data_IF_198427597744
#
_entry.id   IF_198427597744
#
_cell.length_a   1.000
_cell.length_b   1.000
_cell.length_c   1.000
_cell.angle_alpha   90.00
_cell.angle_beta   90.00
_cell.angle_gamma   90.00
#
_symmetry.space_group_name_H-M   'P 1'
#
loop_
_entity.id
_entity.type
_entity.pdbx_description
1 polymer ?
#
# COMPACT_ATOMS: atom_id res chain seq x y z
N UNK A 1 -5.43 -21.76 -9.83
CA UNK A 1 -6.78 -21.25 -10.23
C UNK A 1 -6.21 -19.52 -10.08
N UNK A 2 -5.97 -18.60 -10.98
CA UNK A 2 -5.76 -17.46 -11.23
C UNK A 2 -7.24 -16.60 -10.42
N UNK A 3 -6.62 -15.70 -9.57
CA UNK A 3 -7.57 -14.76 -9.25
C UNK A 3 -6.51 -13.27 -9.24
N UNK A 4 -7.63 -12.47 -9.14
CA UNK A 4 -7.42 -11.07 -8.99
C UNK A 4 -7.96 -10.66 -7.96
N UNK A 5 -7.25 -9.47 -6.77
CA UNK A 5 -8.12 -8.33 -6.13
C UNK A 5 -8.14 -6.93 -6.31
N UNK A 6 -8.61 -5.89 -6.02
CA UNK A 6 -8.26 -4.84 -6.13
C UNK A 6 -8.49 -4.26 -4.41
N UNK A 7 -7.27 -3.06 -4.29
CA UNK A 7 -7.43 -2.18 -3.20
C UNK A 7 -7.15 -0.74 -3.56
N UNK A 8 -8.24 0.29 -2.62
CA UNK A 8 -8.23 1.59 -2.75
C UNK A 8 -7.85 2.04 -1.09
N UNK A 9 -7.03 2.81 -0.85
CA UNK A 9 -6.61 3.53 0.05
C UNK A 9 -6.60 5.23 0.00
N UNK A 10 -7.12 5.70 1.31
CA UNK A 10 -6.92 7.40 1.15
C UNK A 10 -6.52 7.80 2.23
N UNK A 11 -5.25 8.72 2.85
CA UNK A 11 -5.30 9.92 3.97
C UNK A 11 -4.92 10.73 4.00
N UNK A 12 -5.41 11.33 4.91
CA UNK A 12 -5.29 12.93 5.04
C UNK A 12 -4.08 13.05 5.39
N UNK A 13 -2.96 14.32 4.63
CA UNK A 13 -2.08 14.80 5.45
C UNK A 13 -2.37 15.66 6.39
N UNK A 14 -1.27 15.68 7.07
CA UNK A 14 -0.94 15.94 8.61
C UNK A 14 0.20 16.98 8.91
N UNK A 15 0.41 17.82 8.93
CA UNK A 15 1.67 18.20 10.26
C UNK A 15 2.28 17.38 11.17
N UNK A 16 4.02 17.40 11.42
CA UNK A 16 4.23 16.78 12.56
C UNK A 16 4.25 15.50 12.26
N UNK A 17 4.05 14.66 10.89
CA UNK A 17 4.23 13.22 10.63
C UNK A 17 4.95 13.21 9.23
N UNK A 18 5.92 12.40 9.23
CA UNK A 18 6.47 11.60 8.46
C UNK A 18 5.81 11.20 7.28
N UNK A 19 6.41 11.52 6.12
CA UNK A 19 5.42 10.64 5.04
C UNK A 19 6.10 9.78 4.97
N UNK A 20 5.55 8.25 4.74
CA UNK A 20 5.67 7.22 4.34
C UNK A 20 5.33 6.82 3.61
N UNK A 21 5.53 6.15 2.22
CA UNK A 21 4.70 5.31 0.91
C UNK A 21 5.90 4.27 0.34
N UNK A 22 5.21 3.00 0.45
CA UNK A 22 6.01 1.83 -0.24
C UNK A 22 7.25 1.35 0.57
N UNK A 23 6.94 1.87 2.04
CA UNK A 23 7.86 1.36 2.68
C UNK A 23 9.29 2.05 3.37
N UNK A 24 9.00 3.39 2.20
CA UNK A 24 10.20 4.50 2.30
C UNK A 24 9.67 5.94 3.19
N UNK A 25 10.49 6.68 3.62
CA UNK A 25 10.39 8.28 4.08
C UNK A 25 11.01 8.84 2.84
N UNK A 26 9.91 9.73 2.20
CA UNK A 26 9.65 10.67 1.23
C UNK A 26 9.64 12.24 1.85
N UNK A 27 10.80 13.01 1.48
CA UNK A 27 11.03 14.39 2.38
C UNK A 27 10.14 15.03 1.67
N UNK A 28 8.79 15.38 2.63
CA UNK A 28 8.00 16.40 2.86
C UNK A 28 7.50 16.99 3.83
N UNK A 29 6.59 18.01 3.64
CA UNK A 29 6.50 19.03 5.25
C UNK A 29 5.38 18.46 5.67
N UNK A 30 4.71 17.67 5.12
CA UNK A 30 3.27 16.72 5.32
C UNK A 30 3.68 14.87 5.78
N UNK A 31 3.10 14.47 6.62
CA UNK A 31 2.71 13.16 6.14
C UNK A 31 1.39 12.60 6.50
N UNK A 32 1.22 11.17 6.43
CA UNK A 32 -0.17 10.66 6.26
C UNK A 32 -0.77 10.22 7.02
N UNK A 33 -1.53 10.92 8.09
CA UNK A 33 -2.59 10.32 9.34
C UNK A 33 -2.74 8.79 8.73
N UNK A 34 -3.00 7.90 10.24
CA UNK A 34 -3.71 7.01 10.26
C UNK A 34 -2.92 5.96 11.68
N UNK A 35 -3.51 5.36 11.90
CA UNK A 35 -3.45 4.14 13.27
C UNK A 35 -1.68 3.73 13.37
N UNK A 36 -1.55 3.31 12.14
CA UNK A 36 -0.34 2.74 11.50
C UNK A 36 0.95 3.73 10.94
N UNK A 37 1.61 3.67 10.44
CA UNK A 37 2.60 4.52 9.65
C UNK A 37 1.55 5.30 8.81
N UNK A 38 0.53 5.03 8.07
CA UNK A 38 -0.45 5.26 7.36
C UNK A 38 0.20 5.12 5.75
N UNK A 39 1.21 4.14 5.74
CA UNK A 39 1.93 4.30 4.32
C UNK A 39 0.13 3.49 3.41
N UNK A 40 0.07 4.85 2.59
CA UNK A 40 -1.79 4.52 1.62
C UNK A 40 -1.21 3.35 0.54
N UNK A 41 0.40 3.52 0.05
CA UNK A 41 0.27 2.43 -0.95
C UNK A 41 0.71 0.76 -0.74
N UNK A 42 1.44 0.89 0.57
CA UNK A 42 1.11 -0.61 0.90
C UNK A 42 -0.28 -1.34 1.92
N UNK A 43 -0.63 0.05 2.45
CA UNK A 43 -2.42 -0.26 2.32
C UNK A 43 -3.29 -0.91 1.11
N UNK A 44 -3.02 -0.17 0.19
CA UNK A 44 -3.72 -1.13 -1.11
C UNK A 44 -3.45 -2.46 -1.01
N UNK A 45 -2.13 -2.12 -1.75
CA UNK A 45 -1.85 -3.38 -1.62
C UNK A 45 -2.36 -4.49 -0.85
N UNK A 46 -1.97 -4.41 0.44
CA UNK A 46 -2.51 -5.12 2.02
C UNK A 46 -3.61 -5.84 1.25
N UNK A 47 -5.01 -4.37 0.84
CA UNK A 47 -6.45 -4.68 0.83
C UNK A 47 -6.61 -5.69 -0.83
N UNK A 48 -5.58 -5.37 -1.39
CA UNK A 48 -5.34 -5.92 -3.33
C UNK A 48 -5.22 -8.00 -2.68
N UNK A 49 -4.41 -8.05 -2.43
CA UNK A 49 -3.87 -9.23 -1.21
C UNK A 49 -4.98 -9.94 -1.06
N UNK A 50 -5.83 -9.47 0.16
CA UNK A 50 -6.99 -9.59 0.88
C UNK A 50 -7.96 -10.18 0.11
N UNK A 51 -8.41 -9.21 -0.51
CA UNK A 51 -9.54 -9.53 -1.97
C UNK A 51 -8.96 -9.94 -2.99
N UNK A 52 -8.14 -10.71 -2.96
CA UNK A 52 -7.38 -11.76 -4.33
C UNK A 52 -8.47 -13.07 -3.75
N UNK A 53 -8.04 -13.38 -2.12
CA UNK A 53 -8.16 -14.63 -1.65
C UNK A 53 -9.62 -14.22 -0.85
N UNK A 54 -10.67 -13.51 -1.16
CA UNK A 54 -11.52 -13.36 -0.09
C UNK A 54 -11.54 -13.43 0.86
N UNK A 55 -10.45 -13.09 2.21
CA UNK A 55 -9.94 -12.75 3.35
C UNK A 55 -10.77 -11.46 3.50
N UNK A 56 -11.69 -10.87 2.95
CA UNK A 56 -12.16 -9.34 3.94
C UNK A 56 -11.11 -7.96 3.32
N UNK A 57 -10.95 -7.31 4.22
CA UNK A 57 -9.75 -6.34 4.28
C UNK A 57 -9.25 -6.09 5.31
N UNK A 58 -8.13 -5.23 5.18
CA UNK A 58 -6.89 -4.88 6.41
C UNK A 58 -7.45 -4.38 7.57
N UNK A 59 -8.72 -3.87 7.98
CA UNK A 59 -9.13 -3.63 8.93
C UNK A 59 -10.10 -4.80 9.85
N UNK A 60 -10.30 -5.52 8.85
CA UNK A 60 -10.80 -6.87 9.61
C UNK A 60 -9.22 -7.30 10.68
N UNK A 61 -7.95 -7.53 9.69
CA UNK A 61 -7.44 -8.07 10.42
C UNK A 61 -6.42 -7.36 10.82
N UNK A 62 -6.24 -6.30 11.24
CA UNK A 62 -5.58 -4.87 11.95
C UNK A 62 -6.36 -4.20 12.01
N UNK A 63 -7.63 -4.14 13.24
CA UNK A 63 -8.54 -3.23 13.90
C UNK A 63 -7.50 -2.24 14.36
N UNK A 64 -7.78 -0.71 13.78
CA UNK A 64 -7.27 0.67 14.83
C UNK A 64 -7.62 0.35 16.07
N UNK A 65 -8.69 -0.14 16.57
CA UNK A 65 -8.58 -0.84 18.20
C UNK A 65 -8.04 -1.67 19.12
N UNK A 66 -6.68 -2.06 18.20
CA UNK A 66 -6.09 -3.24 18.61
C UNK A 66 -4.30 -2.22 18.95
N UNK A 67 -4.56 -1.37 19.92
CA UNK A 67 -3.19 -0.86 20.56
C UNK A 67 -1.89 -1.64 20.56
N UNK A 68 -1.81 -2.45 20.11
CA UNK A 68 -0.64 -3.77 19.96
C UNK A 68 0.05 -3.23 18.95
N UNK A 69 -0.38 -2.99 17.69
CA UNK A 69 -0.01 -2.48 16.40
C UNK A 69 -0.38 -1.34 16.23
N UNK A 70 0.03 -0.03 17.21
CA UNK A 70 -0.32 0.95 16.99
C UNK A 70 0.81 1.42 16.46
N UNK A 71 1.02 2.17 15.55
CA UNK A 71 2.55 2.91 15.04
C UNK A 71 2.79 1.52 13.95
N UNK A 72 2.50 0.47 13.88
CA UNK A 72 3.29 -0.53 13.47
C UNK A 72 3.65 0.28 11.62
N UNK A 73 4.62 -0.48 11.14
CA UNK A 73 4.96 -0.54 9.67
C UNK A 73 3.73 -1.18 8.60
N UNK A 74 3.32 -0.43 7.60
CA UNK A 74 2.55 -1.32 6.63
C UNK A 74 3.31 -1.99 5.92
N UNK A 75 4.60 -2.64 5.75
CA UNK A 75 5.68 -3.63 5.32
C UNK A 75 5.60 -4.39 6.39
N UNK A 76 5.30 -4.74 7.66
CA UNK A 76 5.33 -5.25 8.81
C UNK A 76 4.28 -6.16 8.25
N UNK A 77 2.86 -5.39 8.37
CA UNK A 77 1.38 -5.62 7.54
C UNK A 77 1.51 -6.19 6.36
N UNK A 78 1.97 -5.86 5.23
CA UNK A 78 2.45 -6.86 4.24
C UNK A 78 2.67 -7.85 4.26
N UNK A 79 4.20 -8.44 5.14
CA UNK A 79 5.03 -9.42 5.03
C UNK A 79 4.00 -10.05 6.05
N UNK A 80 2.88 -10.09 6.67
CA UNK A 80 2.00 -10.80 7.33
C UNK A 80 0.90 -11.10 6.84
N UNK A 81 0.13 -10.38 5.63
CA UNK A 81 -0.39 -11.03 5.01
C UNK A 81 0.36 -11.60 3.60
N UNK A 82 1.44 -11.81 3.35
CA UNK A 82 2.26 -12.25 2.61
C UNK A 82 1.73 -13.98 3.19
N UNK A 83 2.25 -14.13 4.40
CA UNK A 83 2.20 -15.31 4.96
C UNK A 83 1.10 -16.16 5.19
N UNK A 84 -0.31 -15.00 5.21
CA UNK A 84 -1.68 -15.52 5.28
C UNK A 84 -1.79 -16.53 4.07
N UNK A 85 -1.14 -15.73 2.98
CA UNK A 85 -1.64 -16.21 1.23
C UNK A 85 -0.86 -17.62 0.93
N UNK A 86 0.36 -17.58 1.88
CA UNK A 86 1.16 -18.78 1.50
C UNK A 86 0.51 -19.58 2.69
N UNK A 87 -0.11 -19.68 3.82
CA UNK A 87 -0.60 -20.91 4.56
C UNK A 87 -2.49 -21.03 3.88
N UNK A 88 -2.57 -20.38 2.95
CA UNK A 88 -3.81 -20.76 1.80
C UNK A 88 -3.36 -21.23 0.45
N UNK A 89 -2.03 -22.00 0.76
CA UNK A 89 -1.48 -22.57 -0.89
C UNK A 89 -1.55 -21.00 -1.95
N UNK A 90 -1.42 -19.78 -1.39
CA UNK A 90 -1.50 -18.85 -3.13
C UNK A 90 0.12 -18.32 -3.14
N UNK A 91 0.26 -18.55 -3.99
CA UNK A 91 1.33 -17.42 -4.30
C UNK A 91 0.88 -15.93 -5.07
N UNK A 92 1.62 -14.62 -5.06
CA UNK A 92 1.64 -13.65 -5.26
C UNK A 92 2.29 -13.64 -6.96
N UNK A 93 1.65 -13.19 -7.99
CA UNK A 93 2.27 -13.85 -9.45
C UNK A 93 2.73 -11.98 -9.42
N UNK A 94 2.14 -11.23 -9.23
CA UNK A 94 2.60 -9.66 -9.64
C UNK A 94 1.00 -8.62 -8.94
N UNK A 95 1.97 -7.38 -8.58
CA UNK A 95 1.60 -6.06 -8.07
C UNK A 95 1.16 -5.03 -9.37
N UNK A 96 0.76 -4.44 -9.39
CA UNK A 96 0.40 -2.64 -9.95
C UNK A 96 -0.24 -2.28 -9.11
N UNK A 97 0.21 -1.08 -9.32
CA UNK A 97 -0.25 -0.21 -8.06
C UNK A 97 -0.31 1.65 -8.44
N UNK A 98 -0.55 1.95 -8.27
CA UNK A 98 -1.11 3.80 -8.56
C UNK A 98 -0.70 4.34 -7.83
N UNK A 99 -0.05 5.47 -7.38
CA UNK A 99 -0.04 7.13 -6.51
C UNK A 99 -0.78 7.97 -6.84
N UNK A 100 -1.74 8.58 -6.23
CA UNK A 100 -2.50 9.74 -6.16
C UNK A 100 -2.13 10.90 -5.29
N UNK A 101 -1.30 11.61 -5.80
CA UNK A 101 -0.66 13.02 -4.65
C UNK A 101 -0.24 14.27 -5.75
N UNK A 102 -0.69 15.22 -5.41
CA UNK A 102 -0.20 16.57 -6.16
C UNK A 102 1.11 16.64 -5.58
N UNK A 103 1.33 16.57 -4.51
CA UNK A 103 2.98 16.60 -4.13
C UNK A 103 3.13 15.59 -2.85
N UNK A 104 4.52 15.37 -2.87
CA UNK A 104 5.62 15.72 -3.54
C UNK A 104 5.99 15.10 -4.97
N UNK A 105 6.64 15.30 -5.58
CA UNK A 105 7.17 14.59 -6.83
C UNK A 105 7.91 13.54 -6.31
N UNK A 106 7.23 12.05 -6.87
CA UNK A 106 7.07 11.09 -6.39
C UNK A 106 8.69 10.04 -7.37
N UNK A 107 8.27 10.17 -8.88
CA UNK A 107 9.10 9.63 -9.44
C UNK A 107 10.40 9.30 -9.06
N UNK A 108 11.24 10.20 -8.42
CA UNK A 108 12.70 9.37 -7.49
C UNK A 108 12.82 8.52 -7.10
N UNK A 109 11.41 8.42 -6.43
CA UNK A 109 11.26 7.27 -5.52
C UNK A 109 10.57 5.90 -5.71
N UNK A 110 10.29 5.94 -6.88
CA UNK A 110 9.17 4.91 -7.18
C UNK A 110 10.42 3.34 -7.44
N UNK A 111 11.55 3.53 -7.96
CA UNK A 111 12.51 2.10 -7.64
C UNK A 111 12.97 1.62 -6.93
N UNK A 112 13.05 2.37 -5.53
CA UNK A 112 13.19 1.95 -4.50
C UNK A 112 11.51 1.52 -3.42
N UNK A 113 10.77 2.19 -3.53
CA UNK A 113 9.58 1.56 -3.59
C UNK A 113 8.95 0.22 -3.66
N UNK A 114 9.31 0.22 -5.23
CA UNK A 114 8.85 -1.10 -5.93
C UNK A 114 9.77 -2.17 -5.32
N UNK A 115 10.86 -2.14 -4.97
CA UNK A 115 12.20 -2.38 -4.12
C UNK A 115 11.81 -3.28 -3.01
N UNK A 116 11.70 -2.47 -2.02
CA UNK A 116 10.83 -2.77 -0.94
C UNK A 116 9.66 -3.36 -0.41
N UNK A 117 8.57 -3.33 -1.63
CA UNK A 117 7.39 -4.07 -1.49
C UNK A 117 7.37 -5.14 -2.43
N UNK A 118 8.50 -5.27 -3.68
CA UNK A 118 9.09 -6.51 -3.60
C UNK A 118 10.00 -7.77 -2.96
N UNK A 119 10.71 -7.05 -1.87
CA UNK A 119 11.18 -7.69 -0.85
C UNK A 119 10.44 -8.49 0.47
N UNK A 120 9.37 -7.69 0.60
CA UNK A 120 7.94 -7.77 1.92
C UNK A 120 7.38 -9.18 0.99
N UNK A 121 7.07 -8.94 -0.58
CA UNK A 121 6.32 -10.58 -0.29
C UNK A 121 6.96 -11.36 -0.85
N UNK A 122 7.98 -11.36 -1.19
CA UNK A 122 8.91 -12.38 -1.97
C UNK A 122 8.86 -12.79 -3.39
N UNK A 123 8.24 -11.53 -4.28
CA UNK A 123 8.95 -11.79 -5.67
C UNK A 123 9.53 -10.82 -6.09
N UNK A 124 10.10 -11.63 -7.56
CA UNK A 124 10.67 -10.02 -8.45
C UNK A 124 10.53 -8.88 -8.85
N UNK A 125 11.48 -8.24 -8.05
CA UNK A 125 11.25 -6.40 -8.72
C UNK A 125 10.61 -6.28 -9.76
N UNK A 126 10.49 -7.46 -10.69
CA UNK A 126 9.80 -7.31 -12.05
C UNK A 126 8.54 -7.30 -12.17
N UNK A 127 7.79 -7.92 -11.27
CA UNK A 127 6.73 -8.58 -10.92
C UNK A 127 5.59 -6.90 -9.84
N UNK A 128 6.37 -6.41 -9.68
CA UNK A 128 6.10 -5.17 -9.21
C UNK A 128 6.22 -3.93 -9.89
N UNK A 129 4.99 -3.35 -10.32
CA UNK A 129 4.69 -1.89 -11.28
C UNK A 129 4.60 -0.96 -10.08
N UNK A 130 4.83 0.04 -9.92
CA UNK A 130 4.05 1.50 -8.99
C UNK A 130 4.28 2.68 -10.00
N UNK A 131 3.12 2.99 -10.22
CA UNK A 131 3.28 4.47 -11.07
C UNK A 131 2.84 5.67 -9.74
N UNK A 132 2.90 7.00 -10.62
CA UNK A 132 2.21 7.97 -9.98
C UNK A 132 1.50 8.70 -10.75
N UNK A 133 0.71 9.25 -10.14
CA UNK A 133 -0.20 10.26 -10.95
C UNK A 133 -0.64 11.87 -9.89
N UNK A 134 -1.21 12.90 -10.65
CA UNK A 134 -2.17 13.14 -9.72
C UNK A 134 -3.07 13.00 -10.22
N UNK A 135 -4.26 14.21 -9.16
CA UNK A 135 -5.49 14.37 -9.50
C UNK A 135 -6.34 15.49 -10.51
N UNK A 136 -5.16 16.04 -11.02
CA UNK A 136 -5.41 17.21 -11.96
C UNK A 136 -6.18 18.55 -11.00
N UNK A 137 -5.88 18.47 -9.85
CA UNK A 137 -6.52 19.52 -9.01
C UNK A 137 -8.04 19.54 -8.45
N UNK A 138 -8.45 18.49 -9.15
CA UNK A 138 -9.40 17.92 -8.91
C UNK A 138 -9.88 17.38 -7.31
N UNK A 139 -10.80 17.83 -6.57
CA UNK A 139 -11.18 17.17 -5.58
C UNK A 139 -10.50 17.41 -4.46
N UNK A 140 -10.59 16.39 -3.44
CA UNK A 140 -9.60 16.85 -1.99
C UNK A 140 -8.48 16.52 -2.70
N UNK A 141 -8.05 15.24 -3.14
CA UNK A 141 -6.59 15.16 -3.65
C UNK A 141 -5.84 16.24 -4.29
N UNK A 142 -6.69 16.38 -5.31
CA UNK A 142 -6.40 17.80 -6.01
C UNK A 142 -5.90 19.01 -5.43
N UNK A 143 -6.50 19.07 -4.51
CA UNK A 143 -6.29 20.77 -3.12
C UNK A 143 -5.17 20.30 -2.42
N UNK A 144 -4.49 18.75 -2.38
CA UNK A 144 -3.77 18.24 -1.54
C UNK A 144 -4.16 18.18 -0.22
N UNK A 145 -5.14 17.71 -0.32
CA UNK A 145 -5.62 17.47 1.38
C UNK A 145 -5.09 16.02 1.32
N UNK A 146 -4.57 14.83 0.87
CA UNK A 146 -4.42 13.78 1.04
C UNK A 146 -3.81 13.22 -0.38
N UNK A 147 -3.26 11.85 0.32
CA UNK A 147 -2.72 10.94 -1.25
C UNK A 147 -3.92 9.85 -0.85
N UNK A 148 -3.87 9.00 -2.23
CA UNK A 148 -4.79 7.90 -2.17
C UNK A 148 -4.01 7.28 -3.36
N UNK A 149 -3.70 5.67 -3.30
CA UNK A 149 -3.24 4.89 -3.91
C UNK A 149 -4.52 3.73 -3.82
N UNK A 150 -4.43 3.17 -5.40
CA UNK A 150 -5.21 2.23 -5.92
C UNK A 150 -4.43 1.16 -6.23
N UNK A 151 -4.51 -0.39 -5.91
CA UNK A 151 -3.64 -1.59 -6.34
C UNK A 151 -4.36 -2.82 -6.72
N UNK A 152 -3.73 -3.33 -7.88
CA UNK A 152 -4.09 -5.06 -8.52
C UNK A 152 -3.42 -5.92 -7.87
N UNK A 153 -3.63 -7.00 -7.56
CA UNK A 153 -2.85 -7.96 -7.41
C UNK A 153 -3.19 -8.78 -8.17
N UNK A 154 -2.40 -9.88 -8.50
CA UNK A 154 -2.60 -10.79 -9.11
C UNK A 154 -2.21 -12.01 -7.88
N UNK A 155 -2.92 -13.40 -8.15
CA UNK A 155 -2.39 -14.35 -7.26
C UNK A 155 -2.99 -15.97 -7.90
N UNK A 156 -1.80 -16.42 -7.55
CA UNK A 156 -2.59 -18.41 -7.90
C UNK A 156 -2.32 -19.04 -7.00
N UNK A 157 -3.68 -19.81 -6.80
CA UNK A 157 -3.86 -20.44 -6.00
C UNK A 157 -4.13 -21.96 -6.08
N UNK A 158 -3.52 -22.73 -5.00
CA UNK A 158 -3.77 -24.45 -5.90
C UNK A 158 -4.76 -24.70 -5.39
#
# INVERSE_FOLDING_TARGET
>A
MIRCGIGYDVHRLAKGRKLILGGMEVAHSRGLEGHSDADVLSHAITDALLGAIGAGDIGQHFPNTDESIRGISSIEILKRVTKLLAEKKTRVVNIDATIIAEAPKLAPHIAEMRKIIADAIGIPNSNVSVKATTNEKLGAIGRDEGIAAMAVATVEQE
#
